data_IF_273313781735
#
_entry.id   IF_273313781735
#
_cell.length_a   1.000
_cell.length_b   1.000
_cell.length_c   1.000
_cell.angle_alpha   90.00
_cell.angle_beta   90.00
_cell.angle_gamma   90.00
#
_symmetry.space_group_name_H-M   'P 1'
#
loop_
_entity.id
_entity.type
_entity.pdbx_description
1 polymer ?
#
# COMPACT_ATOMS: atom_id res chain seq x y z
N UNK A 1 5.80 -13.05 9.77
CA UNK A 1 6.75 -11.93 9.52
C UNK A 1 6.85 -11.29 10.51
N UNK A 2 8.06 -10.33 11.06
CA UNK A 2 7.92 -9.56 12.20
C UNK A 2 7.74 -7.97 12.43
N UNK A 3 7.56 -7.80 10.68
CA UNK A 3 7.35 -6.08 10.84
C UNK A 3 5.80 -5.90 11.20
N UNK A 4 5.16 -5.02 11.89
CA UNK A 4 4.25 -4.35 12.21
C UNK A 4 3.45 -3.56 11.26
N UNK A 5 4.63 -3.48 10.39
CA UNK A 5 3.93 -2.59 8.96
C UNK A 5 4.24 -2.26 7.84
N UNK A 6 3.56 -2.31 6.52
CA UNK A 6 4.25 -2.13 5.29
C UNK A 6 3.68 -1.23 4.58
N UNK A 7 4.81 -0.35 3.68
CA UNK A 7 4.44 0.41 2.94
C UNK A 7 4.94 0.32 1.56
N UNK A 8 3.40 0.06 -0.01
CA UNK A 8 3.16 -0.45 -0.86
C UNK A 8 3.38 0.69 -1.56
N UNK A 9 4.37 0.48 -2.74
CA UNK A 9 5.05 1.87 -3.53
C UNK A 9 5.41 0.98 -4.68
N UNK A 10 3.97 1.39 -5.13
CA UNK A 10 4.07 0.98 -7.15
C UNK A 10 3.04 1.90 -7.66
N UNK A 11 3.57 1.99 -9.23
CA UNK A 11 2.70 2.34 -10.19
C UNK A 11 1.51 1.60 -10.35
N UNK A 12 0.75 2.83 -10.89
CA UNK A 12 -0.42 2.21 -11.33
C UNK A 12 0.06 1.64 -12.89
N UNK A 13 -1.38 0.49 -13.27
CA UNK A 13 -0.67 -0.04 -15.18
C UNK A 13 -1.96 -0.02 -15.26
N UNK A 14 -2.45 0.30 -16.19
CA UNK A 14 -3.89 -0.18 -16.70
C UNK A 14 -5.30 0.33 -16.50
N UNK A 15 -5.33 1.18 -14.97
CA UNK A 15 -6.04 2.00 -14.23
C UNK A 15 -6.26 0.85 -13.11
N UNK A 16 -4.59 -0.30 -12.97
CA UNK A 16 -5.31 -1.24 -11.95
C UNK A 16 -3.21 -1.37 -11.29
N UNK A 17 -3.45 -2.42 -10.36
CA UNK A 17 -2.00 -2.84 -9.42
C UNK A 17 -1.57 -3.32 -10.64
N UNK A 18 -0.10 -3.27 -10.32
CA UNK A 18 0.90 -3.81 -11.37
C UNK A 18 1.08 -5.40 -11.60
N UNK A 19 1.17 -6.07 -11.79
CA UNK A 19 1.48 -7.83 -11.94
C UNK A 19 2.17 -8.19 -11.15
N UNK A 20 3.38 -7.54 -10.93
CA UNK A 20 4.03 -7.76 -10.07
C UNK A 20 3.95 -7.63 -8.83
N UNK A 21 3.02 -6.86 -8.29
CA UNK A 21 2.48 -6.84 -6.86
C UNK A 21 1.36 -7.98 -6.90
N UNK A 22 0.54 -7.80 -7.73
CA UNK A 22 -0.68 -8.84 -7.58
C UNK A 22 -0.22 -10.32 -7.44
N UNK A 23 1.37 -10.58 -8.45
CA UNK A 23 1.95 -11.77 -7.96
C UNK A 23 2.77 -12.40 -6.73
N UNK A 24 3.67 -11.15 -6.44
CA UNK A 24 4.28 -11.19 -4.97
C UNK A 24 3.07 -11.37 -3.65
N UNK A 25 2.04 -10.38 -3.52
CA UNK A 25 0.71 -10.88 -2.53
C UNK A 25 0.47 -12.31 -2.75
N UNK A 26 0.31 -13.31 -4.01
CA UNK A 26 -0.51 -14.36 -4.18
C UNK A 26 0.71 -15.64 -3.61
N UNK A 27 2.06 -14.92 -4.19
CA UNK A 27 3.31 -16.20 -3.44
C UNK A 27 3.55 -16.04 -1.90
N UNK A 28 3.10 -15.03 -1.23
CA UNK A 28 3.16 -14.56 -0.07
C UNK A 28 2.26 -15.46 0.98
N UNK A 29 1.08 -15.13 0.05
CA UNK A 29 0.06 -15.55 0.86
C UNK A 29 -0.06 -17.48 1.03
N UNK A 30 0.29 -17.98 0.24
CA UNK A 30 0.60 -19.38 -0.24
C UNK A 30 2.00 -19.82 0.56
N UNK A 31 2.96 -19.21 0.76
CA UNK A 31 4.22 -19.48 1.40
C UNK A 31 4.10 -18.97 3.63
N UNK A 32 2.86 -18.76 3.85
CA UNK A 32 2.26 -18.88 5.31
C UNK A 32 1.92 -19.95 5.32
N UNK A 33 1.68 -20.62 6.77
CA UNK A 33 0.59 -21.42 7.20
C UNK A 33 -0.38 -21.11 7.02
N UNK A 34 -1.33 -20.28 7.05
CA UNK A 34 -2.34 -19.31 7.05
C UNK A 34 -2.75 -17.98 6.04
N UNK A 35 -3.50 -18.36 4.96
CA UNK A 35 -3.19 -17.50 3.51
C UNK A 35 -3.55 -15.76 4.11
N UNK A 36 -3.84 -15.38 5.19
CA UNK A 36 -4.08 -14.12 5.86
C UNK A 36 -3.13 -13.64 6.85
N UNK A 37 -1.88 -14.85 7.20
CA UNK A 37 -0.67 -14.36 8.49
C UNK A 37 0.11 -13.33 8.25
N UNK A 38 -0.03 -13.13 6.79
CA UNK A 38 1.04 -11.88 6.25
C UNK A 38 0.69 -10.47 6.85
N UNK A 39 -0.48 -10.53 6.48
CA UNK A 39 -0.88 -9.54 6.44
C UNK A 39 -1.87 -8.86 7.46
N UNK A 40 -2.65 -10.13 8.19
CA UNK A 40 -3.71 -9.60 9.12
C UNK A 40 -2.88 -8.64 10.41
N UNK A 41 -3.22 -7.31 10.97
CA UNK A 41 -3.64 -6.50 11.66
C UNK A 41 -1.94 -6.03 11.20
N UNK A 42 -1.66 -5.97 10.26
CA UNK A 42 -0.24 -4.85 9.65
C UNK A 42 -1.14 -3.43 9.41
N UNK A 43 -0.29 -3.02 9.93
CA UNK A 43 -0.79 -1.28 9.20
C UNK A 43 -0.09 -1.44 7.95
N UNK A 44 -1.03 -0.64 7.38
CA UNK A 44 -0.54 -0.68 5.38
C UNK A 44 -0.64 0.94 4.99
N UNK A 45 0.49 1.41 3.88
CA UNK A 45 0.49 2.38 3.99
C UNK A 45 0.65 2.32 2.61
N UNK A 46 0.02 3.15 1.38
CA UNK A 46 0.16 3.04 0.36
C UNK A 46 0.39 3.99 -0.74
N UNK A 47 1.07 4.06 -1.28
CA UNK A 47 1.83 5.11 -2.09
C UNK A 47 1.87 4.39 -3.53
N UNK A 48 1.98 5.79 -4.73
CA UNK A 48 2.34 5.57 -6.18
C UNK A 48 2.79 6.88 -6.35
N UNK A 49 3.68 6.66 -7.97
CA UNK A 49 3.77 7.55 -8.64
C UNK A 49 3.56 6.77 -9.79
N UNK A 50 2.76 7.55 -10.72
CA UNK A 50 1.93 7.12 -11.95
C UNK A 50 2.23 8.29 -13.01
N UNK A 51 1.18 7.80 -14.18
CA UNK A 51 1.08 8.89 -15.53
C UNK A 51 0.33 9.63 -14.67
N UNK A 52 -1.06 9.17 -14.10
CA UNK A 52 -2.55 9.72 -13.86
C UNK A 52 -2.02 10.24 -12.54
N UNK A 53 -3.85 9.95 -11.97
CA UNK A 53 -3.85 10.72 -10.37
C UNK A 53 -3.44 9.37 -9.68
N UNK A 54 -3.56 8.21 -10.13
CA UNK A 54 -3.11 6.72 -9.17
C UNK A 54 -4.31 6.22 -8.34
N UNK A 55 -5.40 6.92 -8.64
CA UNK A 55 -6.99 6.46 -7.75
C UNK A 55 -6.99 5.42 -8.30
N UNK A 56 -7.11 4.84 -9.34
CA UNK A 56 -7.32 3.23 -10.07
C UNK A 56 -6.58 2.41 -8.46
N UNK A 57 -5.45 2.49 -8.73
CA UNK A 57 -3.96 1.76 -8.01
C UNK A 57 -4.62 1.65 -6.39
N UNK A 58 -4.56 2.70 -6.20
CA UNK A 58 -5.08 3.05 -4.77
C UNK A 58 -6.21 2.68 -3.96
N UNK A 59 -7.51 2.60 -4.61
CA UNK A 59 -8.46 1.74 -4.55
C UNK A 59 -8.07 0.49 -4.58
N UNK A 60 -7.94 0.07 -5.58
CA UNK A 60 -7.59 -1.58 -5.60
C UNK A 60 -6.50 -2.30 -4.31
N UNK A 61 -5.59 -1.72 -4.00
CA UNK A 61 -4.75 -1.89 -2.88
C UNK A 61 -5.50 -2.36 -1.95
N UNK A 62 -6.63 -1.06 -1.62
CA UNK A 62 -7.49 -0.89 -0.14
C UNK A 62 -8.19 -2.49 -0.27
N UNK A 63 -8.55 -2.30 -1.02
CA UNK A 63 -9.60 -3.32 -1.30
C UNK A 63 -9.05 -4.82 -0.87
N UNK A 64 -7.66 -4.68 -1.44
CA UNK A 64 -6.81 -6.07 -1.72
C UNK A 64 -6.19 -6.59 -0.13
N UNK A 65 -5.64 -5.22 0.16
CA UNK A 65 -5.30 -5.67 1.75
C UNK A 65 -6.36 -5.62 3.12
N UNK A 66 -7.43 -5.27 2.68
CA UNK A 66 -8.34 -5.20 3.63
C UNK A 66 -8.56 -6.08 3.84
N UNK A 67 -9.48 -7.20 2.29
CA UNK A 67 -9.62 -8.60 2.36
C UNK A 67 -8.71 -9.64 3.03
N UNK A 68 -7.37 -8.90 3.04
CA UNK A 68 -6.61 -9.72 3.40
C UNK A 68 -6.03 -9.57 4.95
N UNK A 69 -6.67 -8.66 5.74
CA UNK A 69 -6.48 -8.30 7.13
C UNK A 69 -5.84 -7.26 7.67
N UNK A 70 -5.36 -6.51 6.55
CA UNK A 70 -4.13 -4.92 6.96
C UNK A 70 -5.12 -3.93 7.63
N UNK A 71 -4.53 -3.52 8.55
CA UNK A 71 -5.41 -1.85 8.49
C UNK A 71 -4.94 -0.56 7.70
N UNK A 72 -5.26 -0.35 6.73
CA UNK A 72 -5.10 0.34 5.93
C UNK A 72 -5.19 2.05 6.42
N UNK A 73 -4.22 2.72 6.71
CA UNK A 73 -4.41 4.13 7.09
C UNK A 73 -5.30 5.06 5.71
N UNK A 74 -6.09 5.93 6.28
CA UNK A 74 -6.50 6.95 5.37
C UNK A 74 -6.14 7.41 4.15
N UNK A 75 -5.14 8.05 4.75
CA UNK A 75 -4.25 8.79 3.81
C UNK A 75 -2.91 7.96 2.88
N UNK A 76 -2.88 8.37 1.97
CA UNK A 76 -1.88 8.03 0.77
C UNK A 76 -1.10 9.01 0.50
N UNK A 77 0.27 8.09 -0.05
CA UNK A 77 1.18 9.36 -0.76
C UNK A 77 1.03 8.61 -2.19
N UNK A 78 0.83 10.45 -2.78
CA UNK A 78 0.39 10.09 -4.69
C UNK A 78 1.44 10.90 -4.68
N UNK A 79 2.18 11.04 -6.15
CA UNK A 79 2.51 11.89 -6.86
C UNK A 79 2.39 11.45 -8.34
N UNK A 80 2.70 12.72 -9.51
CA UNK A 80 3.16 12.18 -11.07
C UNK A 80 3.25 13.35 -11.30
N UNK A 81 3.63 13.35 -12.61
CA UNK A 81 4.38 14.13 -13.67
C UNK A 81 3.88 15.47 -13.46
N UNK A 82 2.37 15.87 -13.42
CA UNK A 82 1.84 16.98 -13.09
C UNK A 82 1.58 17.68 -11.82
N UNK A 83 1.56 16.25 -10.78
CA UNK A 83 1.76 16.98 -9.30
C UNK A 83 2.77 16.09 -8.41
N UNK A 84 3.51 16.84 -8.55
CA UNK A 84 5.22 16.64 -7.87
C UNK A 84 4.62 16.13 -5.88
N UNK A 85 5.56 15.13 -5.61
CA UNK A 85 5.89 15.01 -4.34
C UNK A 85 5.54 16.11 -3.31
N UNK A 86 4.70 16.23 -2.55
CA UNK A 86 4.80 17.31 -1.56
C UNK A 86 5.64 16.91 -0.25
N UNK A 87 6.74 17.95 0.24
CA UNK A 87 7.60 16.91 1.37
C UNK A 87 6.89 17.19 1.94
N UNK A 88 6.05 18.18 2.53
CA UNK A 88 5.29 18.25 4.10
C UNK A 88 4.47 17.64 4.46
N UNK A 89 3.73 17.17 3.66
CA UNK A 89 2.12 16.48 3.12
C UNK A 89 2.59 15.08 3.61
N UNK A 90 3.57 14.88 2.67
CA UNK A 90 4.63 13.19 2.65
C UNK A 90 5.14 12.72 3.87
N UNK A 91 6.15 13.78 4.92
CA UNK A 91 6.06 13.97 6.04
C UNK A 91 5.38 13.59 6.90
N UNK A 92 4.11 14.28 6.96
CA UNK A 92 3.10 14.27 7.67
C UNK A 92 2.28 12.63 7.56
N UNK A 93 2.59 12.09 6.53
CA UNK A 93 1.73 11.04 6.41
C UNK A 93 2.81 10.00 7.14
N UNK A 94 3.77 10.21 7.00
CA UNK A 94 5.07 8.89 6.97
C UNK A 94 4.76 9.24 8.90
N UNK A 95 4.98 10.26 9.26
CA UNK A 95 4.69 10.24 10.73
C UNK A 95 3.75 9.63 11.26
N UNK A 96 2.47 10.08 10.45
CA UNK A 96 0.95 9.25 11.05
C UNK A 96 1.24 8.14 10.98
N UNK A 97 2.19 7.00 10.13
CA UNK A 97 2.16 5.91 10.12
C UNK A 97 3.00 5.18 10.93
N UNK A 98 3.86 6.31 11.12
CA UNK A 98 4.76 5.38 12.50
C UNK A 98 3.99 5.53 13.83
N UNK A 99 3.44 6.49 14.07
CA UNK A 99 2.31 6.68 15.04
C UNK A 99 1.42 5.35 15.22
N UNK A 100 0.86 4.82 14.30
CA UNK A 100 -0.07 3.42 14.32
C UNK A 100 1.22 2.38 14.50
N UNK A 101 2.18 2.43 14.43
CA UNK A 101 3.13 0.97 14.67
C UNK A 101 3.77 1.11 16.46
N UNK A 102 3.01 2.27 17.09
CA UNK A 102 3.86 2.36 18.16
C UNK A 102 2.51 1.85 19.29
#
# INVERSE_FOLDING_TARGET
>A
AESSGIIFCAPEYNGSIPPIVTNFIAWVSVSTKYWKDAFTNKIALISTFSGGNGGKFIFSMKLQLEHLGAIVIPENIIANNNTPLKVDSTKKILKQFINFLN
#
